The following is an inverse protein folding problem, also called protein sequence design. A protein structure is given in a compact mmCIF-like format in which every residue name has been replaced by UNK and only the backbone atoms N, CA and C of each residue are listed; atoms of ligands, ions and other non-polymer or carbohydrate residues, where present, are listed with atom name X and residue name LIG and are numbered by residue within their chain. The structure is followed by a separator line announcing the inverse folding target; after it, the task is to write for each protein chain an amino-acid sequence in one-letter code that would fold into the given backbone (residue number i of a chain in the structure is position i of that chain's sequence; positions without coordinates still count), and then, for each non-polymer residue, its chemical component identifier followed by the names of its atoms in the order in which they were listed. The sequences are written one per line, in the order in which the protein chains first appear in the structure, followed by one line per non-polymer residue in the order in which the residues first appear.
data_IF_014098242692
#
_entry.id   IF_014098242692
#
_cell.length_a   1.000
_cell.length_b   1.000
_cell.length_c   1.000
_cell.angle_alpha   90.00
_cell.angle_beta   90.00
_cell.angle_gamma   90.00
#
_symmetry.space_group_name_H-M   'P 1'
#
loop_
_entity.id
_entity.type
_entity.pdbx_description
1 polymer ?
#
# COMPACT_ATOMS: atom_id res chain seq x y z
N UNK A 1 -6.90 -5.67 12.62
CA UNK A 1 -7.94 -4.98 11.07
C UNK A 1 -8.90 -3.63 11.84
N UNK A 2 -9.04 -3.02 11.10
CA UNK A 2 -9.72 -1.73 10.95
C UNK A 2 -11.39 -2.12 11.44
N UNK A 3 -11.92 -2.01 12.38
CA UNK A 3 -13.77 -2.05 12.42
C UNK A 3 -14.56 -1.23 10.96
N UNK A 4 -15.84 -1.94 10.87
CA UNK A 4 -16.57 -1.09 10.16
C UNK A 4 -16.49 0.41 10.98
N UNK A 5 -16.81 0.41 11.86
CA UNK A 5 -16.99 0.86 13.21
C UNK A 5 -16.01 2.15 13.23
N UNK A 6 -14.72 1.85 13.03
CA UNK A 6 -13.58 2.98 13.27
C UNK A 6 -13.63 3.43 11.71
N UNK A 7 -14.07 2.92 10.49
CA UNK A 7 -14.39 3.22 9.66
C UNK A 7 -15.24 4.26 9.26
N UNK A 8 -16.34 3.91 9.98
CA UNK A 8 -18.06 4.93 9.61
C UNK A 8 -17.40 6.23 10.62
N UNK A 9 -16.43 6.22 11.74
CA UNK A 9 -15.93 7.47 12.27
C UNK A 9 -14.80 8.52 11.58
N UNK A 10 -13.86 8.08 11.32
CA UNK A 10 -12.92 8.61 10.08
C UNK A 10 -14.19 8.91 8.90
N UNK A 11 -14.82 8.49 8.34
CA UNK A 11 -15.89 9.09 7.27
C UNK A 11 -16.32 10.54 8.07
N UNK A 12 -17.06 10.99 9.00
CA UNK A 12 -17.37 11.88 9.95
C UNK A 12 -15.96 12.62 9.88
N UNK A 13 -14.94 12.11 10.50
CA UNK A 13 -13.96 12.73 10.87
C UNK A 13 -13.14 13.84 9.89
N UNK A 14 -12.79 12.85 8.69
CA UNK A 14 -12.35 13.35 7.55
C UNK A 14 -13.33 13.61 6.27
N UNK A 15 -14.32 13.62 6.33
CA UNK A 15 -15.53 14.47 5.39
C UNK A 15 -14.65 13.82 3.78
N UNK A 16 -14.48 12.37 3.57
CA UNK A 16 -13.84 11.03 3.31
C UNK A 16 -15.47 10.38 2.81
N UNK A 17 -15.58 9.53 1.63
CA UNK A 17 -15.94 8.72 1.34
C UNK A 17 -15.51 7.47 1.93
N UNK A 18 -16.23 6.20 2.61
CA UNK A 18 -15.72 5.01 2.97
C UNK A 18 -14.61 4.62 2.00
N UNK A 19 -15.30 3.99 0.98
CA UNK A 19 -14.48 3.72 0.00
C UNK A 19 -13.01 4.21 -0.60
N UNK A 20 -12.79 5.33 0.16
CA UNK A 20 -11.50 6.28 -0.07
C UNK A 20 -10.60 5.40 0.87
N UNK A 21 -11.54 6.15 2.13
CA UNK A 21 -11.12 5.07 3.44
C UNK A 21 -10.38 4.07 3.37
N UNK A 22 -11.29 2.99 2.98
CA UNK A 22 -11.18 1.96 2.78
C UNK A 22 -9.42 1.57 2.19
N UNK A 23 -9.27 2.12 0.81
CA UNK A 23 -8.15 2.08 0.41
C UNK A 23 -6.97 2.64 0.36
N UNK A 24 -7.10 3.56 1.67
CA UNK A 24 -6.02 4.47 1.79
C UNK A 24 -5.52 3.45 3.07
N UNK A 25 -6.56 2.34 3.96
CA UNK A 25 -5.91 1.76 4.64
C UNK A 25 -5.09 0.86 4.04
N UNK A 26 -5.83 0.07 3.57
CA UNK A 26 -4.74 -1.04 2.28
C UNK A 26 -4.25 -0.76 1.66
N UNK A 27 -3.78 0.42 0.84
CA UNK A 27 -2.04 1.16 0.39
C UNK A 27 -1.10 0.90 2.22
N UNK A 28 -1.82 1.39 2.94
CA UNK A 28 -0.87 1.50 4.35
C UNK A 28 -0.12 0.04 4.25
N UNK A 29 -1.09 -0.89 4.69
CA UNK A 29 -0.69 -2.39 4.64
C UNK A 29 0.24 -2.67 2.92
N UNK A 30 -0.13 -2.17 1.93
CA UNK A 30 0.55 -2.25 1.10
C UNK A 30 1.84 -2.24 1.02
N UNK A 31 2.12 -1.12 1.49
CA UNK A 31 3.42 -0.29 1.69
C UNK A 31 4.20 -1.03 2.61
N UNK A 32 3.59 -1.52 3.95
CA UNK A 32 4.36 -1.67 4.73
C UNK A 32 4.55 -3.00 4.60
N UNK A 33 4.47 -4.00 3.50
CA UNK A 33 4.90 -5.28 2.94
C UNK A 33 6.10 -4.87 2.19
N UNK A 34 6.12 -3.69 0.90
CA UNK A 34 6.97 -3.92 0.40
C UNK A 34 7.95 -3.21 0.81
N UNK A 35 7.93 -2.00 1.77
CA UNK A 35 9.01 -1.20 2.52
C UNK A 35 9.42 -2.59 3.48
N UNK A 36 8.77 -3.92 3.67
CA UNK A 36 9.42 -4.77 5.02
C UNK A 36 10.15 -5.91 3.88
N UNK A 37 9.83 -6.01 2.67
CA UNK A 37 10.25 -7.15 2.12
C UNK A 37 11.95 -7.04 2.05
N UNK A 38 12.62 -7.98 1.78
CA UNK A 38 14.61 -7.51 1.69
C UNK A 38 14.87 -7.48 0.37
N UNK A 39 14.20 -7.62 -0.58
CA UNK A 39 14.67 -7.51 -1.63
C UNK A 39 14.38 -6.44 -2.28
N UNK A 40 13.19 -5.65 -2.22
CA UNK A 40 12.25 -4.06 -2.78
C UNK A 40 12.56 -3.37 -1.55
N UNK A 41 12.19 -3.15 -0.46
CA UNK A 41 12.51 -2.67 0.72
C UNK A 41 13.74 -1.84 0.37
N UNK A 42 15.23 -2.03 0.44
CA UNK A 42 16.26 -1.43 0.17
C UNK A 42 16.75 -0.62 -1.03
N UNK A 43 15.69 -1.39 -2.40
CA UNK A 43 16.06 -0.95 -3.54
C UNK A 43 15.33 -0.20 -4.15
N UNK A 44 13.35 -0.12 -4.16
CA UNK A 44 12.92 0.71 -4.71
C UNK A 44 12.45 1.95 -3.78
N UNK A 45 12.86 3.07 -4.15
CA UNK A 45 12.44 4.20 -3.54
C UNK A 45 11.30 4.83 -3.86
N UNK A 46 10.34 4.98 -2.64
CA UNK A 46 9.22 5.53 -2.82
C UNK A 46 8.82 7.16 -3.28
N UNK A 47 8.12 7.01 -4.47
CA UNK A 47 7.67 8.64 -4.74
C UNK A 47 6.44 9.16 -5.18
N UNK A 48 6.19 10.21 -5.94
CA UNK A 48 4.66 10.23 -6.30
C UNK A 48 4.22 10.98 -5.46
N UNK A 49 2.68 11.27 -5.87
CA UNK A 49 1.55 11.66 -5.20
C UNK A 49 1.31 11.31 -3.86
N UNK A 50 1.24 9.57 -3.99
CA UNK A 50 1.03 8.73 -2.58
C UNK A 50 2.06 8.90 -1.50
N UNK A 51 3.64 9.15 -1.26
CA UNK A 51 4.53 9.12 -0.77
C UNK A 51 4.37 10.64 0.11
N UNK A 52 4.03 12.24 -1.15
CA UNK A 52 3.93 13.28 -0.68
C UNK A 52 2.63 12.87 0.73
N UNK A 53 1.59 12.18 0.16
CA UNK A 53 0.48 11.92 1.08
C UNK A 53 1.34 11.18 2.33
N UNK A 54 1.48 10.25 2.19
CA UNK A 54 1.59 9.35 3.32
C UNK A 54 3.29 9.68 3.86
N UNK A 55 4.17 10.40 4.10
CA UNK A 55 5.16 10.85 4.40
C UNK A 55 5.23 12.24 4.94
N UNK A 56 5.09 13.32 4.21
CA UNK A 56 4.70 14.31 4.33
C UNK A 56 3.94 15.46 4.80
N UNK A 57 2.39 15.08 3.76
CA UNK A 57 1.37 15.99 3.96
C UNK A 57 -0.07 15.08 4.09
N UNK A 58 -0.87 15.08 5.33
CA UNK A 58 -1.99 14.37 5.54
C UNK A 58 -3.21 14.91 4.70
N UNK A 59 -3.26 16.38 4.61
CA UNK A 59 -4.40 17.21 3.72
C UNK A 59 -4.32 16.66 2.14
N UNK A 60 -3.54 15.95 1.54
CA UNK A 60 -3.11 15.83 0.27
C UNK A 60 -4.45 14.96 -0.32
N UNK A 61 -4.58 15.20 -2.19
CA UNK A 61 -5.88 14.70 -2.59
C UNK A 61 -4.96 13.15 -2.40
N UNK A 62 -6.22 12.02 -2.43
CA UNK A 62 -6.16 10.86 -1.88
C UNK A 62 -5.58 10.41 -3.91
N UNK A 63 -4.93 9.44 -3.40
CA UNK A 63 -3.94 8.93 -4.97
C UNK A 63 -4.23 7.73 -4.25
N UNK A 64 -4.63 6.50 -5.45
CA UNK A 64 -4.57 4.84 -5.77
C UNK A 64 -2.95 4.47 -5.44
N UNK A 65 -2.54 5.01 -6.84
CA UNK A 65 -0.84 4.58 -7.28
C UNK A 65 0.03 4.61 -7.01
N UNK A 66 0.63 4.17 -6.65
CA UNK A 66 1.84 3.75 -5.46
C UNK A 66 3.30 3.70 -7.17
N UNK A 67 4.29 4.98 -6.75
CA UNK A 67 4.93 5.23 -7.44
C UNK A 67 6.40 4.93 -7.08
N UNK A 68 7.29 4.14 -7.43
CA UNK A 68 9.09 3.76 -6.84
C UNK A 68 9.40 4.11 -8.50
N UNK A 69 10.86 4.68 -7.70
CA UNK A 69 11.93 4.64 -8.19
C UNK A 69 13.24 3.32 -8.11
N UNK A 70 13.17 2.28 -9.07
CA UNK A 70 14.19 1.24 -8.77
C UNK A 70 15.77 1.86 -8.43
N UNK A 71 16.44 1.70 -7.22
CA UNK A 71 17.72 2.06 -6.87
C UNK A 71 18.31 0.77 -8.09
N UNK A 72 20.04 1.30 -8.47
CA UNK A 72 21.09 0.34 -9.01
C UNK A 72 21.04 -0.62 -8.02
N UNK A 73 20.97 -2.10 -8.94
CA UNK A 73 20.47 -3.02 -8.07
C UNK A 73 19.43 -3.88 -7.73
N UNK A 74 18.45 -3.18 -7.95
CA UNK A 74 16.89 -3.54 -7.98
C UNK A 74 16.67 -4.57 -8.58
N UNK A 75 15.60 -5.33 -7.94
CA UNK A 75 14.65 -5.57 -8.99
C UNK A 75 13.56 -5.09 -10.03
N UNK A 76 13.85 -5.47 -10.89
CA UNK A 76 12.57 -4.58 -12.15
C UNK A 76 12.34 -5.85 -13.35
N UNK A 77 12.95 -6.72 -13.24
CA UNK A 77 12.72 -7.85 -14.19
C UNK A 77 10.72 -8.02 -14.19
N UNK A 78 9.89 -8.19 -15.06
CA UNK A 78 8.87 -8.92 -14.50
C UNK A 78 8.56 -10.18 -13.70
N UNK A 79 9.67 -11.23 -14.40
CA UNK A 79 9.20 -12.56 -14.05
C UNK A 79 10.21 -12.45 -12.04
N UNK A 80 10.78 -11.25 -11.92
CA UNK A 80 11.65 -11.25 -10.39
C UNK A 80 10.26 -10.76 -9.31
N UNK A 81 9.52 -9.73 -10.32
CA UNK A 81 8.87 -8.67 -9.64
C UNK A 81 7.82 -9.82 -9.04
N UNK A 82 7.26 -10.21 -10.39
CA UNK A 82 5.54 -10.81 -10.13
C UNK A 82 5.67 -11.86 -9.02
N UNK A 83 7.40 -12.45 -8.77
CA UNK A 83 7.64 -13.60 -7.39
C UNK A 83 7.47 -12.89 -6.18
N UNK A 84 8.01 -11.79 -6.55
CA UNK A 84 8.23 -10.94 -5.07
C UNK A 84 6.82 -10.16 -4.78
N UNK A 85 5.83 -9.82 -5.59
CA UNK A 85 4.65 -9.32 -5.43
C UNK A 85 4.00 -9.82 -4.74
N UNK A 86 3.64 -11.78 -5.25
CA UNK A 86 3.10 -12.79 -4.74
C UNK A 86 3.26 -12.79 -3.57
N UNK A 87 4.66 -12.99 -2.81
CA UNK A 87 5.17 -13.24 -1.53
C UNK A 87 4.48 -12.07 -0.88
N UNK A 88 4.76 -10.74 -1.03
CA UNK A 88 4.35 -9.91 -0.36
C UNK A 88 3.20 -9.58 0.02
N UNK A 89 2.04 -9.67 -1.13
CA UNK A 89 0.46 -10.02 -1.20
C UNK A 89 0.28 -11.15 0.27
N UNK A 90 0.87 -12.49 0.19
CA UNK A 90 0.49 -13.45 0.95
C UNK A 90 0.72 -13.07 2.47
N UNK A 91 2.41 -12.44 2.38
CA UNK A 91 2.56 -11.91 3.96
C UNK A 91 1.35 -10.75 4.60
N UNK A 92 1.18 -9.58 3.67
CA UNK A 92 0.16 -8.53 4.10
C UNK A 92 -1.36 -9.53 4.07
N UNK A 93 -1.63 -10.48 3.34
CA UNK A 93 -2.86 -11.56 3.73
C UNK A 93 -2.86 -11.70 4.93
N UNK A 94 -1.59 -12.77 5.39
CA UNK A 94 -2.00 -13.18 6.56
C UNK A 94 -1.56 -12.11 7.91
N UNK A 95 -1.25 -10.91 7.86
CA UNK A 95 -0.84 -10.19 8.85
C UNK A 95 -2.10 -9.14 8.96
N UNK A 96 -2.84 -8.96 7.96
CA UNK A 96 -4.15 -8.05 8.14
C UNK A 96 -5.46 -8.53 7.90
N UNK A 97 -5.30 -9.71 7.16
CA UNK A 97 -6.47 -10.56 7.12
C UNK A 97 -7.43 -9.42 5.95
N UNK A 98 -6.72 -9.05 5.05
CA UNK A 98 -7.39 -8.47 3.65
C UNK A 98 -6.86 -9.83 2.86
N UNK A 99 -8.05 -9.83 1.94
CA UNK A 99 -8.29 -10.62 1.09
C UNK A 99 -7.94 -10.02 -0.33
N UNK A 100 -6.56 -10.76 -0.84
CA UNK A 100 -6.00 -10.44 -2.62
C UNK A 100 -6.14 -11.21 -3.59
N UNK A 101 -7.21 -12.38 -3.22
CA UNK A 101 -7.44 -12.95 -4.31
C UNK A 101 -8.57 -12.43 -5.21
N UNK A 102 -8.51 -12.57 -6.17
CA UNK A 102 -9.35 -11.69 -7.34
C UNK A 102 -10.85 -12.75 -7.73
N UNK A 103 -11.65 -11.93 -6.94
CA UNK A 103 -13.32 -13.01 -7.25
C UNK A 103 -13.11 -13.01 -8.63
N UNK A 104 -12.94 -14.34 -9.08
CA UNK A 104 -13.10 -14.67 -10.31
C UNK A 104 -14.42 -15.11 -10.83
#
# INVERSE_FOLDING_TARGET
MISHEDIKNLVGEWSLREDIIEKDYVIGWILWGIGSDPDVGPRWAFKGGTCIKKCYIETYRFSEDLDFTVLPGGPIKLKEISSILDRILKRVAEESGIDFSLAL
#
